data_IF_574867449645
#
_entry.id   IF_574867449645
#
_cell.length_a   1.000
_cell.length_b   1.000
_cell.length_c   1.000
_cell.angle_alpha   90.00
_cell.angle_beta   90.00
_cell.angle_gamma   90.00
#
_symmetry.space_group_name_H-M   'P 1'
#
loop_
_entity.id
_entity.type
_entity.pdbx_description
1 polymer ?
#
# COMPACT_ATOMS: atom_id res chain seq x y z
N UNK A 1 -3.88 23.88 5.62
CA UNK A 1 -3.03 23.47 6.38
C UNK A 1 -3.21 21.60 7.03
N UNK A 2 -4.32 21.60 8.13
CA UNK A 2 -4.81 20.71 8.71
C UNK A 2 -5.39 19.35 8.16
N UNK A 3 -5.96 19.69 7.71
CA UNK A 3 -6.42 17.93 6.52
C UNK A 3 -5.35 17.52 5.76
N UNK A 4 -4.19 18.16 5.14
CA UNK A 4 -3.05 17.10 4.82
C UNK A 4 -2.07 16.48 5.81
N UNK A 5 -1.56 17.26 7.16
CA UNK A 5 -1.13 16.45 8.38
C UNK A 5 -2.34 15.63 8.41
N UNK A 6 -3.66 15.42 8.45
CA UNK A 6 -4.16 14.45 8.73
C UNK A 6 -4.33 13.15 7.82
N UNK A 7 -3.84 13.85 6.44
CA UNK A 7 -3.63 12.50 5.55
C UNK A 7 -2.56 11.98 6.00
N UNK A 8 -1.10 12.49 5.49
CA UNK A 8 -0.26 12.31 6.45
C UNK A 8 -0.01 10.98 7.10
N UNK A 9 -0.52 11.34 8.54
CA UNK A 9 -0.66 10.62 9.48
C UNK A 9 -1.24 9.54 9.04
N UNK A 10 -2.45 9.54 8.40
CA UNK A 10 -3.45 7.91 8.37
C UNK A 10 -2.45 7.31 7.30
N UNK A 11 -1.88 8.14 6.09
CA UNK A 11 -0.97 7.06 5.38
C UNK A 11 0.26 6.41 6.35
N UNK A 12 0.79 7.15 7.05
CA UNK A 12 1.64 6.49 8.07
C UNK A 12 1.62 5.64 9.16
N UNK A 13 -0.08 5.72 9.58
CA UNK A 13 -0.77 4.53 10.23
C UNK A 13 -0.98 3.05 9.43
N UNK A 14 -1.47 3.71 8.33
CA UNK A 14 -2.13 2.29 7.32
C UNK A 14 -0.46 1.77 6.82
N UNK A 15 0.62 2.45 6.23
CA UNK A 15 1.73 2.08 5.79
C UNK A 15 2.61 1.08 6.92
N UNK A 16 2.62 1.08 8.73
CA UNK A 16 3.11 0.63 9.58
C UNK A 16 2.05 -0.70 10.23
N UNK A 17 0.61 -0.30 9.78
CA UNK A 17 -0.07 -1.65 9.73
C UNK A 17 -0.16 -3.11 8.56
N UNK A 18 0.66 -2.37 7.18
CA UNK A 18 0.65 -2.96 6.28
C UNK A 18 1.94 -3.38 7.11
N UNK A 19 3.04 -3.23 7.36
CA UNK A 19 4.54 -3.68 7.71
C UNK A 19 4.48 -4.76 9.21
N UNK A 20 3.38 -4.90 9.92
CA UNK A 20 3.00 -5.51 10.87
C UNK A 20 2.46 -6.67 10.59
N UNK A 21 1.37 -6.94 9.84
CA UNK A 21 1.16 -7.61 9.13
C UNK A 21 1.86 -8.48 7.97
N UNK A 22 3.27 -8.29 7.53
CA UNK A 22 3.88 -8.66 6.77
C UNK A 22 4.92 -9.57 7.94
N UNK A 23 5.22 -8.56 8.50
CA UNK A 23 6.17 -9.02 10.07
C UNK A 23 5.51 -10.50 10.85
N UNK A 24 4.50 -10.10 11.11
CA UNK A 24 3.94 -11.01 12.28
C UNK A 24 2.54 -11.92 11.73
N UNK A 25 2.00 -12.21 9.86
CA UNK A 25 1.28 -13.46 9.90
C UNK A 25 2.11 -13.37 8.15
N UNK A 26 3.51 -13.69 7.75
CA UNK A 26 3.73 -13.78 6.93
C UNK A 26 3.12 -13.77 5.52
N UNK A 27 2.56 -12.38 5.39
CA UNK A 27 1.97 -11.92 4.30
C UNK A 27 2.74 -11.46 3.47
N UNK A 28 2.26 -11.78 2.59
CA UNK A 28 2.89 -10.25 0.93
C UNK A 28 1.64 -8.91 0.52
N UNK A 29 1.79 -8.20 0.82
CA UNK A 29 1.25 -7.30 0.99
C UNK A 29 1.48 -5.95 -0.31
N UNK A 30 1.07 -5.13 -1.08
CA UNK A 30 0.99 -4.11 -2.00
C UNK A 30 -0.30 -3.09 -1.62
N UNK A 31 0.29 -1.62 -1.56
CA UNK A 31 -0.36 -0.80 -1.27
C UNK A 31 -0.17 0.31 -2.30
N UNK A 32 -1.38 0.17 -3.20
CA UNK A 32 -1.79 1.45 -4.05
C UNK A 32 -2.76 2.54 -3.22
N UNK A 33 -2.05 3.73 -3.41
CA UNK A 33 -3.14 4.72 -2.74
C UNK A 33 -3.18 5.80 -3.80
N UNK A 34 -4.16 6.23 -4.63
CA UNK A 34 -4.57 7.36 -5.07
C UNK A 34 -4.75 8.61 -4.82
N UNK A 35 -3.91 9.51 -4.40
CA UNK A 35 -4.77 10.54 -4.03
C UNK A 35 -5.13 11.29 -4.96
N UNK A 36 -6.91 11.59 -4.83
CA UNK A 36 -7.80 12.47 -5.82
C UNK A 36 -7.34 13.66 -6.01
N UNK A 37 -7.08 14.28 -4.72
CA UNK A 37 -6.99 15.62 -5.17
C UNK A 37 -5.74 15.91 -5.74
N UNK A 38 -4.50 15.18 -5.84
CA UNK A 38 -3.13 15.33 -6.36
C UNK A 38 -2.67 14.70 -7.69
N UNK A 39 -4.10 14.06 -7.63
CA UNK A 39 -3.56 12.86 -8.88
C UNK A 39 -2.72 12.11 -8.81
N UNK A 40 -1.35 12.37 -7.71
CA UNK A 40 -0.28 11.32 -7.41
C UNK A 40 -0.77 9.99 -6.84
N UNK A 41 -0.24 9.68 -6.96
CA UNK A 41 -0.03 7.44 -6.74
C UNK A 41 0.81 7.42 -5.62
N UNK A 42 0.96 7.06 -4.29
CA UNK A 42 1.89 6.26 -3.89
C UNK A 42 1.64 4.66 -3.59
N UNK A 43 3.17 3.90 -3.91
CA UNK A 43 2.87 2.62 -3.88
C UNK A 43 3.73 2.39 -2.66
N UNK A 44 3.84 0.93 -1.69
CA UNK A 44 4.21 0.34 -0.84
C UNK A 44 4.24 -1.10 -1.14
N UNK A 45 5.06 -1.63 -1.49
CA UNK A 45 5.74 -3.25 -1.62
C UNK A 45 6.00 -3.79 -0.41
N UNK A 46 5.37 -4.69 -0.46
CA UNK A 46 6.71 -5.54 0.94
C UNK A 46 7.87 -6.29 0.73
N UNK A 47 7.70 -7.02 -0.79
CA UNK A 47 8.48 -7.57 -1.41
C UNK A 47 8.94 -6.60 -2.60
N UNK A 48 10.55 -7.23 -3.21
CA UNK A 48 10.83 -6.09 -3.89
C UNK A 48 11.22 -7.56 -5.20
N UNK A 49 9.79 -7.82 -5.86
CA UNK A 49 9.86 -8.83 -6.99
C UNK A 49 9.49 -8.40 -8.00
N UNK A 50 9.80 -8.42 -9.32
CA UNK A 50 9.27 -7.63 -10.57
C UNK A 50 8.41 -7.96 -10.85
N UNK A 51 7.63 -9.89 -10.60
CA UNK A 51 6.29 -10.10 -10.43
C UNK A 51 5.34 -9.62 -9.85
N UNK A 52 5.72 -8.74 -8.67
CA UNK A 52 4.71 -8.17 -7.47
C UNK A 52 4.61 -6.97 -7.31
N UNK A 53 3.26 -6.05 -7.40
CA UNK A 53 2.06 -7.44 -7.28
C UNK A 53 1.87 -8.06 -8.39
N UNK A 54 1.43 -8.78 -8.63
CA UNK A 54 0.31 -9.14 -9.37
C UNK A 54 -0.82 -8.50 -10.23
N UNK A 55 -1.02 -8.26 -11.76
CA UNK A 55 -2.28 -8.01 -12.44
C UNK A 55 -3.49 -8.32 -11.96
N UNK A 56 -4.79 -7.44 -11.90
CA UNK A 56 -5.88 -8.02 -11.62
C UNK A 56 -6.53 -9.21 -12.11
N UNK A 57 -6.01 -9.18 -13.65
CA UNK A 57 -6.22 -10.54 -14.32
C UNK A 57 -5.46 -12.24 -13.44
N UNK A 58 -4.48 -11.74 -13.16
CA UNK A 58 -3.63 -13.26 -12.57
C UNK A 58 -4.03 -13.10 -10.76
N UNK A 59 -4.48 -12.48 -10.51
CA UNK A 59 -5.02 -12.79 -8.94
C UNK A 59 -6.27 -13.15 -9.04
N UNK A 60 -7.05 -12.90 -9.96
CA UNK A 60 -8.57 -13.76 -10.23
C UNK A 60 -8.77 -15.09 -10.64
N UNK A 61 -7.42 -15.28 -10.86
CA UNK A 61 -6.99 -16.85 -11.56
C UNK A 61 -6.30 -17.79 -10.46
N UNK A 62 -5.87 -17.58 -9.27
CA UNK A 62 -5.95 -17.89 -8.44
C UNK A 62 -6.51 -18.63 -7.18
#
# INVERSE_FOLDING_TARGET
>A
KRRSKRLSRRKSTLINKAYNLVEFCNINIALIIRNRRTSYYFMYNSINLKSWPPSKEQIVNY
#
